data_IF_332671174269
#
_entry.id   IF_332671174269
#
_cell.length_a   1.000
_cell.length_b   1.000
_cell.length_c   1.000
_cell.angle_alpha   90.00
_cell.angle_beta   90.00
_cell.angle_gamma   90.00
#
_symmetry.space_group_name_H-M   'P 1'
#
loop_
_entity.id
_entity.type
_entity.pdbx_description
1 polymer ?
#
# COMPACT_ATOMS: atom_id res chain seq x y z
N UNK A 1 -8.56 13.61 4.90
CA UNK A 1 -7.03 13.96 4.55
C UNK A 1 -6.58 12.22 4.22
N UNK A 2 -6.11 11.62 2.89
CA UNK A 2 -5.71 10.31 2.49
C UNK A 2 -4.52 9.72 3.14
N UNK A 3 -4.45 8.81 4.00
CA UNK A 3 -3.33 7.95 4.00
C UNK A 3 -3.62 6.52 3.71
N UNK A 4 -1.98 6.53 3.29
CA UNK A 4 -1.63 4.95 2.60
C UNK A 4 -0.80 4.31 3.85
N UNK A 5 -1.48 3.27 4.84
CA UNK A 5 -1.17 2.04 5.46
C UNK A 5 -0.32 0.76 5.15
N UNK A 6 0.97 0.88 4.66
CA UNK A 6 1.56 -0.20 4.27
C UNK A 6 2.01 -1.14 5.18
N UNK A 7 1.58 -2.53 5.12
CA UNK A 7 1.97 -3.22 5.77
C UNK A 7 3.22 -4.02 5.59
N UNK A 8 4.12 -4.78 6.72
CA UNK A 8 5.03 -5.24 6.76
C UNK A 8 5.36 -6.68 7.22
N UNK A 9 5.48 -7.70 6.71
CA UNK A 9 5.87 -8.67 7.73
C UNK A 9 7.25 -9.33 7.33
N UNK A 10 7.78 -10.14 8.16
CA UNK A 10 8.42 -11.09 8.04
C UNK A 10 7.92 -12.35 7.45
N UNK A 11 8.86 -13.17 6.48
CA UNK A 11 7.72 -14.47 5.63
C UNK A 11 7.72 -15.23 6.70
N UNK A 12 8.27 -15.77 8.07
CA UNK A 12 7.86 -16.64 8.62
C UNK A 12 6.36 -16.14 9.07
N UNK A 13 5.80 -14.82 9.45
CA UNK A 13 4.75 -14.32 9.99
C UNK A 13 3.65 -14.02 8.96
N UNK A 14 4.07 -14.45 7.87
CA UNK A 14 2.67 -14.23 6.75
C UNK A 14 1.21 -14.65 7.21
N UNK A 15 1.08 -15.95 7.65
CA UNK A 15 0.10 -16.61 8.48
C UNK A 15 -0.42 -16.44 9.43
N UNK A 16 0.62 -15.75 10.67
CA UNK A 16 0.13 -15.19 12.00
C UNK A 16 -1.22 -14.57 11.73
N UNK A 17 -1.83 -14.08 11.01
CA UNK A 17 -3.29 -13.54 11.06
C UNK A 17 -3.72 -14.03 10.25
N UNK A 18 -4.81 -14.77 10.69
CA UNK A 18 -5.91 -14.97 9.66
C UNK A 18 -6.63 -14.42 9.03
N UNK A 19 -6.94 -14.52 7.32
CA UNK A 19 -7.19 -13.46 6.36
C UNK A 19 -9.22 -13.21 7.24
N UNK A 20 -9.83 -13.69 8.20
CA UNK A 20 -10.94 -13.57 8.15
C UNK A 20 -10.58 -11.86 9.65
N UNK A 21 -10.09 -12.08 10.54
CA UNK A 21 -9.58 -11.09 11.04
C UNK A 21 -9.44 -9.71 10.06
N UNK A 22 -8.32 -9.92 9.23
CA UNK A 22 -8.29 -8.64 8.74
C UNK A 22 -9.42 -8.33 7.48
N UNK A 23 -10.14 -9.26 7.20
CA UNK A 23 -11.65 -8.61 6.56
C UNK A 23 -12.31 -7.91 7.42
N UNK A 24 -12.63 -8.76 8.74
CA UNK A 24 -13.63 -8.09 9.44
C UNK A 24 -12.80 -6.50 10.17
N UNK A 25 -11.68 -6.45 9.77
CA UNK A 25 -11.09 -4.74 10.25
C UNK A 25 -11.50 -3.87 9.29
N UNK A 26 -10.88 -4.30 8.10
CA UNK A 26 -11.60 -3.75 6.78
C UNK A 26 -12.99 -3.67 6.46
N UNK A 27 -14.12 -4.30 6.95
CA UNK A 27 -15.03 -3.84 6.89
C UNK A 27 -15.67 -3.04 7.90
N UNK A 28 -15.26 -3.32 8.99
CA UNK A 28 -15.19 -2.15 10.38
C UNK A 28 -15.23 -0.83 9.97
N UNK A 29 -14.02 -0.88 8.97
CA UNK A 29 -13.37 0.57 8.62
C UNK A 29 -14.14 0.86 7.46
N UNK A 30 -14.73 0.10 6.67
CA UNK A 30 -15.57 0.37 5.45
C UNK A 30 -16.92 0.81 6.02
N UNK A 31 -17.53 0.18 6.54
CA UNK A 31 -18.59 0.38 7.86
C UNK A 31 -18.50 2.23 8.19
N UNK A 32 -17.65 2.38 9.03
CA UNK A 32 -17.52 3.66 9.40
C UNK A 32 -16.91 4.74 8.60
N UNK A 33 -16.62 4.47 6.88
CA UNK A 33 -16.55 5.34 5.92
C UNK A 33 -15.00 5.88 5.79
N UNK A 34 -13.84 4.91 6.91
CA UNK A 34 -12.53 5.53 6.59
C UNK A 34 -11.83 4.91 5.67
N UNK A 35 -12.33 3.39 5.24
CA UNK A 35 -11.37 2.20 4.31
C UNK A 35 -12.12 2.96 2.95
N UNK A 36 -11.05 3.30 2.23
CA UNK A 36 -10.86 3.76 0.35
C UNK A 36 -10.66 2.56 -0.35
N UNK A 37 -9.67 2.07 0.08
CA UNK A 37 -9.10 0.74 -0.73
C UNK A 37 -8.48 -0.19 0.34
N UNK A 38 -8.28 -1.50 0.19
CA UNK A 38 -7.17 -2.47 0.99
C UNK A 38 -7.20 -3.76 -0.10
N UNK A 39 -5.79 -4.53 -0.36
CA UNK A 39 -5.61 -5.41 -0.85
C UNK A 39 -4.51 -5.89 -0.08
N UNK A 40 -4.39 -7.28 0.38
CA UNK A 40 -3.46 -7.93 1.01
C UNK A 40 -2.99 -8.27 -0.41
N UNK A 41 -1.66 -8.93 -0.53
CA UNK A 41 -0.27 -9.19 -1.56
C UNK A 41 0.04 -10.89 -1.19
N UNK A 42 0.00 -10.87 -2.80
CA UNK A 42 0.70 -12.49 -2.65
C UNK A 42 2.59 -12.59 -2.11
N UNK A 43 3.15 -13.65 -1.41
CA UNK A 43 4.45 -13.52 -1.53
C UNK A 43 5.06 -12.77 -2.24
N UNK A 44 6.38 -12.24 -1.81
CA UNK A 44 7.86 -11.66 -2.85
C UNK A 44 7.87 -12.55 -3.87
N UNK A 45 8.03 -13.62 -3.79
CA UNK A 45 8.47 -14.38 -4.45
C UNK A 45 7.67 -14.45 -6.18
N UNK A 46 6.22 -13.86 -5.79
CA UNK A 46 5.32 -13.86 -6.99
C UNK A 46 6.13 -12.69 -7.23
N UNK A 47 6.37 -11.75 -6.69
CA UNK A 47 6.82 -10.17 -7.79
C UNK A 47 7.73 -10.45 -8.54
N UNK A 48 7.10 -9.17 -9.36
CA UNK A 48 7.82 -9.49 -10.89
C UNK A 48 7.95 -7.36 -10.30
N UNK A 49 9.70 -7.23 -10.94
CA UNK A 49 10.04 -5.55 -11.09
C UNK A 49 10.60 -4.86 -11.89
N UNK A 50 10.37 -3.96 -12.90
CA UNK A 50 10.74 -3.61 -14.07
C UNK A 50 11.90 -1.99 -13.72
N UNK A 51 12.39 -1.75 -14.35
CA UNK A 51 12.95 -1.00 -14.62
C UNK A 51 13.88 -0.43 -16.15
N UNK A 52 13.82 1.11 -16.13
CA UNK A 52 13.92 1.81 -17.12
C UNK A 52 15.21 2.21 -17.35
N UNK A 53 16.32 2.00 -17.59
CA UNK A 53 17.53 2.76 -17.45
C UNK A 53 18.07 3.33 -18.91
N UNK A 54 18.69 4.37 -19.43
CA UNK A 54 19.37 4.36 -20.78
C UNK A 54 18.37 4.20 -21.46
N UNK A 55 16.93 4.26 -21.36
CA UNK A 55 15.97 3.96 -22.32
C UNK A 55 15.71 2.63 -22.38
N UNK A 56 16.47 1.33 -21.99
CA UNK A 56 16.13 0.21 -21.93
C UNK A 56 15.51 -0.40 -20.59
N UNK A 57 14.54 -1.21 -20.80
CA UNK A 57 13.76 -1.67 -19.64
C UNK A 57 14.64 -2.86 -19.86
N UNK A 58 14.59 -3.46 -18.05
CA UNK A 58 14.62 -4.72 -17.62
C UNK A 58 13.63 -5.03 -16.77
N UNK A 59 13.35 -6.46 -17.01
CA UNK A 59 12.28 -7.02 -15.81
C UNK A 59 13.44 -7.95 -15.43
N UNK A 60 12.93 -7.86 -13.98
CA UNK A 60 13.45 -9.17 -12.78
C UNK A 60 12.36 -10.02 -12.31
N UNK A 61 12.65 -11.22 -11.99
CA UNK A 61 12.05 -11.39 -10.93
C UNK A 61 12.03 -11.14 -9.33
N UNK A 62 11.18 -11.19 -8.84
CA UNK A 62 11.66 -11.34 -7.18
C UNK A 62 10.90 -9.47 -6.89
N UNK A 63 11.19 -9.01 -5.43
CA UNK A 63 10.68 -7.41 -5.09
C UNK A 63 11.87 -6.59 -5.74
N UNK A 64 12.24 -5.13 -5.57
CA UNK A 64 12.96 -4.39 -5.86
C UNK A 64 13.96 -4.41 -5.15
N UNK A 65 14.18 -4.60 -4.14
CA UNK A 65 14.92 -4.73 -2.69
C UNK A 65 14.52 -5.92 -1.41
N UNK A 66 15.40 -6.83 -0.97
CA UNK A 66 15.48 -7.32 -0.54
C UNK A 66 15.22 -7.17 1.24
N UNK A 67 14.16 -7.23 2.06
CA UNK A 67 14.17 -6.52 3.41
C UNK A 67 13.57 -8.11 4.25
N UNK A 68 14.06 -7.62 5.51
CA UNK A 68 13.50 -8.47 6.41
C UNK A 68 12.07 -8.10 6.88
N UNK A 69 11.29 -7.88 7.22
CA UNK A 69 9.92 -7.48 6.88
C UNK A 69 9.56 -7.00 5.66
N UNK A 70 8.51 -7.87 4.59
CA UNK A 70 8.30 -7.48 3.44
C UNK A 70 6.95 -7.01 3.39
N UNK A 71 6.62 -6.14 1.81
CA UNK A 71 5.37 -5.72 1.81
C UNK A 71 4.26 -6.79 1.70
N UNK A 72 3.00 -6.85 2.70
CA UNK A 72 2.17 -7.83 2.46
C UNK A 72 1.00 -7.39 2.16
N UNK A 73 0.79 -6.19 1.89
CA UNK A 73 -0.47 -5.81 1.88
C UNK A 73 -0.39 -4.33 2.10
N UNK A 74 -1.77 -3.08 1.83
CA UNK A 74 -2.07 -2.33 2.13
C UNK A 74 -3.76 -1.67 2.61
N UNK A 75 -3.18 -0.57 3.29
CA UNK A 75 -4.86 0.12 3.71
C UNK A 75 -4.88 1.25 3.39
N UNK A 76 -5.82 1.90 2.29
CA UNK A 76 -5.97 3.40 1.79
C UNK A 76 -7.50 3.66 2.75
N UNK A 77 -6.64 5.06 3.67
CA UNK A 77 -7.77 5.03 4.72
C UNK A 77 -7.98 6.89 4.32
N UNK A 78 -9.36 7.56 4.80
CA UNK A 78 -9.89 8.87 4.81
C UNK A 78 -9.68 9.09 6.72
N UNK A 79 -8.94 9.79 6.54
CA UNK A 79 -8.50 10.29 8.57
C UNK A 79 -8.25 11.64 8.07
N UNK A 80 -9.15 12.72 9.81
CA UNK A 80 -8.65 14.00 10.12
C UNK A 80 -7.60 14.53 9.90
N UNK A 81 -6.38 13.76 10.38
CA UNK A 81 -5.30 14.05 10.62
C UNK A 81 -4.58 12.61 10.92
N UNK A 82 -3.11 13.09 11.19
CA UNK A 82 -2.33 11.67 11.16
C UNK A 82 -2.39 11.09 12.56
N UNK A 83 -2.61 11.72 13.46
CA UNK A 83 -2.90 10.74 15.11
C UNK A 83 -3.84 10.04 14.62
N UNK A 84 -5.31 10.72 13.99
CA UNK A 84 -6.56 9.43 13.84
C UNK A 84 -5.77 8.49 12.90
N UNK A 85 -5.06 8.95 11.75
CA UNK A 85 -4.75 7.64 11.13
C UNK A 85 -3.73 6.67 11.96
N UNK A 86 -3.16 6.91 12.48
CA UNK A 86 -2.04 6.29 13.11
C UNK A 86 -3.06 5.41 14.40
N UNK A 87 -4.05 5.94 14.77
CA UNK A 87 -5.03 5.01 15.69
C UNK A 87 -5.52 4.02 15.25
N UNK A 88 -5.87 4.50 13.58
CA UNK A 88 -6.57 3.22 12.70
C UNK A 88 -5.18 2.26 12.32
N UNK A 89 -4.34 2.64 11.79
CA UNK A 89 -3.48 1.66 11.54
C UNK A 89 -3.06 0.54 13.29
N UNK A 90 -3.05 1.42 14.23
CA UNK A 90 -3.15 0.33 15.17
C UNK A 90 -4.07 -0.71 15.27
N UNK A 91 -4.89 -0.62 14.63
CA UNK A 91 -6.02 -1.30 14.72
C UNK A 91 -5.87 -2.89 13.81
N UNK A 92 -4.92 -2.68 12.70
CA UNK A 92 -4.78 -3.45 11.27
C UNK A 92 -4.14 -4.66 12.43
N UNK A 93 -4.63 -5.86 12.54
CA UNK A 93 -3.74 -7.32 12.62
C UNK A 93 -2.55 -7.24 12.32
N UNK A 94 -2.50 -7.07 11.03
CA UNK A 94 -0.43 -7.21 11.37
C UNK A 94 0.30 -6.35 12.04
N UNK A 95 -0.31 -5.63 12.49
CA UNK A 95 0.59 -4.57 13.64
C UNK A 95 1.05 -5.32 14.52
N UNK A 96 0.42 -5.98 14.84
CA UNK A 96 1.07 -6.99 16.13
C UNK A 96 2.68 -8.03 15.96
N UNK A 97 2.64 -8.27 14.68
CA UNK A 97 3.42 -8.61 14.20
C UNK A 97 4.41 -8.39 13.52
N UNK A 98 4.16 -6.97 12.33
CA UNK A 98 5.57 -6.58 11.94
C UNK A 98 5.38 -5.31 11.89
N UNK A 99 5.10 -4.22 10.48
CA UNK A 99 5.12 -3.15 10.68
C UNK A 99 3.65 -2.05 10.05
N UNK A 100 3.26 -1.08 10.26
CA UNK A 100 2.32 -0.61 8.95
C UNK A 100 3.08 0.84 9.02
N UNK A 101 3.68 1.28 8.30
CA UNK A 101 4.13 2.07 7.47
C UNK A 101 2.85 3.39 7.25
N UNK A 102 2.80 4.38 7.75
CA UNK A 102 1.33 5.81 7.52
C UNK A 102 2.68 6.70 6.64
N UNK A 103 1.39 6.77 5.49
CA UNK A 103 2.30 7.79 4.69
C UNK A 103 1.30 8.22 4.20
N UNK A 104 1.13 10.33 4.56
CA UNK A 104 -0.06 10.88 3.48
C UNK A 104 0.04 10.81 2.32
N UNK A 105 -0.49 10.61 2.03
CA UNK A 105 -0.87 10.86 -0.14
C UNK A 105 -0.94 12.53 -0.70
N UNK A 106 -0.36 12.69 -1.44
CA UNK A 106 0.02 13.66 -2.48
C UNK A 106 -1.03 13.76 -3.43
N UNK A 107 -1.75 14.92 -3.83
CA UNK A 107 -2.56 15.11 -4.72
C UNK A 107 -1.69 15.77 -5.85
N UNK A 108 -1.63 15.57 -7.02
CA UNK A 108 -0.97 15.95 -8.32
C UNK A 108 -1.60 17.27 -8.35
N UNK A 109 -0.68 18.05 -8.75
CA UNK A 109 -0.97 19.47 -9.14
C UNK A 109 -0.31 20.15 -10.66
N UNK A 110 -1.17 20.09 -11.59
CA UNK A 110 -0.31 20.23 -12.66
C UNK A 110 -1.63 20.93 -13.31
N UNK A 111 -0.79 22.01 -14.81
CA UNK A 111 -1.58 22.92 -15.32
C UNK A 111 -2.48 22.07 -16.64
N UNK A 112 -3.37 22.49 -16.56
CA UNK A 112 -4.56 21.81 -17.57
C UNK A 112 -4.11 21.54 -18.74
N UNK A 113 -3.18 22.54 -19.22
CA UNK A 113 -2.65 22.56 -20.46
C UNK A 113 -1.31 21.30 -20.69
N UNK A 114 -0.92 20.70 -19.85
CA UNK A 114 -0.40 20.14 -19.34
C UNK A 114 -0.68 18.78 -19.40
N UNK A 115 -2.10 18.62 -19.04
CA UNK A 115 -2.84 17.38 -18.67
C UNK A 115 -3.16 17.11 -20.44
N UNK A 116 -3.56 17.82 -21.15
CA UNK A 116 -4.28 17.40 -22.57
C UNK A 116 -2.62 17.33 -23.55
N UNK A 117 -1.20 17.83 -23.20
CA UNK A 117 -0.30 17.23 -23.71
C UNK A 117 0.17 15.81 -23.69
N UNK A 118 0.21 15.47 -22.37
CA UNK A 118 0.39 14.35 -22.09
C UNK A 118 -0.57 13.02 -22.12
N UNK A 119 -1.89 13.34 -22.22
CA UNK A 119 -3.08 12.88 -22.96
C UNK A 119 -2.68 12.54 -24.46
N UNK A 120 -2.19 13.47 -25.00
CA UNK A 120 -1.91 13.66 -26.77
C UNK A 120 -1.20 12.28 -26.65
N UNK A 121 -0.21 12.86 -26.13
CA UNK A 121 1.18 11.48 -26.06
C UNK A 121 1.47 10.17 -25.99
N UNK A 122 -0.04 10.05 -24.88
CA UNK A 122 0.11 8.57 -24.83
C UNK A 122 -0.73 8.22 -25.23
N UNK A 123 -1.44 9.07 -26.43
CA UNK A 123 -2.69 8.14 -27.44
C UNK A 123 -2.01 8.26 -28.80
#
# INVERSE_FOLDING_TARGET
MKYLCLVYLEASKLHAVADRECMACGDGLRHSGMLLAAEPLHPVETATTVRIRNGAMTVTDGPFAETKEQLAGFYLIDARDLNEAIQIAAKIPPAKYGSIEVRPTRELVVDPAEVERYAAAAS
#
